data_IF_001333189936
#
_entry.id   IF_001333189936
#
_cell.length_a   1.000
_cell.length_b   1.000
_cell.length_c   1.000
_cell.angle_alpha   90.00
_cell.angle_beta   90.00
_cell.angle_gamma   90.00
#
_symmetry.space_group_name_H-M   'P 1'
#
loop_
_entity.id
_entity.type
_entity.pdbx_description
1 polymer ?
#
# COMPACT_ATOMS: atom_id res chain seq x y z
N UNK A 1 -49.89 19.84 18.16
CA UNK A 1 -49.33 19.86 16.81
C UNK A 1 -47.80 21.00 17.09
N UNK A 2 -46.67 20.63 17.36
CA UNK A 2 -45.75 21.41 17.07
C UNK A 2 -44.56 20.68 16.50
N UNK A 3 -43.78 21.95 15.72
CA UNK A 3 -43.03 21.29 14.58
C UNK A 3 -41.81 20.35 15.35
N UNK A 4 -41.66 19.02 15.12
CA UNK A 4 -39.96 18.45 15.65
C UNK A 4 -39.22 19.22 14.38
N UNK A 5 -38.16 19.43 15.81
CA UNK A 5 -37.25 19.99 15.30
C UNK A 5 -36.17 18.67 14.25
N UNK A 6 -35.97 19.32 12.97
CA UNK A 6 -35.48 18.66 12.23
C UNK A 6 -34.27 19.09 12.01
N UNK A 7 -33.22 17.89 12.52
CA UNK A 7 -32.20 17.92 12.46
C UNK A 7 -31.39 17.74 11.42
N UNK A 8 -30.89 18.71 10.53
CA UNK A 8 -30.76 18.27 9.22
C UNK A 8 -29.63 17.43 9.09
N UNK A 9 -29.69 16.28 8.44
CA UNK A 9 -28.34 15.18 8.54
C UNK A 9 -27.25 15.61 7.80
N UNK A 10 -26.85 16.69 7.55
CA UNK A 10 -25.89 17.57 7.56
C UNK A 10 -24.74 17.65 8.91
N UNK A 11 -25.40 17.71 9.64
CA UNK A 11 -24.84 18.02 11.36
C UNK A 11 -24.75 16.74 11.69
N UNK A 12 -25.18 15.58 11.46
CA UNK A 12 -24.78 14.11 12.08
C UNK A 12 -23.48 13.73 11.28
N UNK A 13 -23.38 13.82 9.35
CA UNK A 13 -22.54 13.95 8.93
C UNK A 13 -21.11 14.70 9.58
N UNK A 14 -21.39 15.73 9.49
CA UNK A 14 -20.20 16.57 10.77
C UNK A 14 -19.75 16.28 11.54
N UNK A 15 -20.91 15.53 12.44
CA UNK A 15 -20.17 15.03 13.85
C UNK A 15 -19.29 13.29 13.88
N UNK A 16 -19.70 13.09 12.93
CA UNK A 16 -19.27 11.77 12.50
C UNK A 16 -18.31 11.90 12.03
N UNK A 17 -17.64 12.99 11.54
CA UNK A 17 -16.47 13.84 11.22
C UNK A 17 -15.55 14.28 11.97
N UNK A 18 -15.92 14.89 13.13
CA UNK A 18 -15.60 15.39 14.18
C UNK A 18 -15.12 14.27 15.16
N UNK A 19 -15.49 12.81 15.19
CA UNK A 19 -15.22 11.79 15.92
C UNK A 19 -14.19 11.01 15.02
N UNK A 20 -14.07 11.05 13.80
CA UNK A 20 -13.18 10.94 13.08
C UNK A 20 -11.65 11.81 13.45
N UNK A 21 -11.76 12.48 14.12
CA UNK A 21 -10.40 12.81 15.10
C UNK A 21 -9.67 11.73 14.84
N UNK A 22 -8.72 10.93 14.09
CA UNK A 22 -7.93 10.09 13.81
C UNK A 22 -7.06 10.44 15.51
N UNK A 23 -7.48 9.96 16.11
CA UNK A 23 -6.81 9.65 17.27
C UNK A 23 -5.25 8.68 16.53
N UNK A 24 -4.05 9.68 16.90
CA UNK A 24 -3.43 8.99 16.79
C UNK A 24 -2.91 7.27 17.23
N UNK A 25 -3.40 6.60 16.68
CA UNK A 25 -3.78 5.45 17.15
C UNK A 25 -2.12 4.86 17.82
N UNK A 26 -2.02 4.92 18.97
CA UNK A 26 -0.46 4.82 19.24
C UNK A 26 -0.41 3.64 19.02
N UNK A 27 0.48 3.06 18.02
CA UNK A 27 1.59 2.44 18.29
C UNK A 27 2.11 1.87 19.16
N UNK A 28 1.48 0.79 19.68
CA UNK A 28 1.94 -0.19 20.87
C UNK A 28 2.37 -0.85 20.02
N UNK A 29 3.56 -0.85 18.94
CA UNK A 29 4.40 -1.72 19.22
C UNK A 29 4.52 -2.13 20.00
N UNK A 30 3.96 -2.93 21.05
CA UNK A 30 4.63 -3.88 21.58
C UNK A 30 5.52 -4.26 20.33
N UNK A 31 6.61 -4.53 20.06
CA UNK A 31 7.59 -5.29 19.17
C UNK A 31 6.74 -6.69 19.32
N UNK A 32 5.92 -6.83 18.34
CA UNK A 32 5.04 -8.22 18.55
C UNK A 32 6.63 -9.23 17.75
N UNK A 33 6.93 -9.78 17.86
CA UNK A 33 8.29 -11.00 17.65
C UNK A 33 7.40 -11.49 16.14
N UNK A 34 8.17 -11.04 14.72
CA UNK A 34 7.64 -11.67 13.75
C UNK A 34 8.07 -12.90 13.79
N UNK A 35 6.58 -14.09 13.46
CA UNK A 35 6.38 -15.48 13.20
C UNK A 35 6.92 -15.75 11.63
N UNK A 36 7.71 -16.95 12.02
CA UNK A 36 7.44 -17.67 10.54
C UNK A 36 6.30 -17.73 9.81
N UNK A 37 4.63 -17.85 10.52
CA UNK A 37 3.67 -18.01 10.41
C UNK A 37 3.91 -16.72 9.70
N UNK A 38 4.10 -15.61 9.97
CA UNK A 38 3.99 -13.81 9.59
C UNK A 38 4.53 -13.61 7.98
N UNK A 39 5.70 -14.48 7.92
CA UNK A 39 6.44 -14.08 6.83
C UNK A 39 6.25 -15.07 5.52
N UNK A 40 5.21 -16.73 6.33
CA UNK A 40 4.56 -17.16 5.24
C UNK A 40 3.43 -16.36 4.58
N UNK A 41 2.80 -15.74 5.50
CA UNK A 41 1.37 -14.82 5.09
C UNK A 41 1.31 -14.56 3.61
N UNK A 42 3.12 -13.55 3.74
CA UNK A 42 3.35 -12.36 3.06
C UNK A 42 3.69 -13.55 0.97
N UNK A 43 4.68 -14.57 1.93
CA UNK A 43 5.32 -15.05 0.81
C UNK A 43 4.22 -15.94 -0.38
N UNK A 44 3.17 -16.38 0.74
CA UNK A 44 1.92 -16.87 -0.14
C UNK A 44 1.19 -15.77 -1.22
N UNK A 45 1.57 -14.34 -0.74
CA UNK A 45 1.15 -13.69 -1.92
C UNK A 45 1.41 -13.67 -3.68
N UNK A 46 2.71 -14.43 -3.29
CA UNK A 46 3.23 -14.24 -4.85
C UNK A 46 4.00 -13.37 -5.40
N UNK A 47 4.04 -12.32 -4.55
CA UNK A 47 4.46 -10.53 -4.93
C UNK A 47 5.93 -10.77 -4.58
N UNK A 48 6.17 -11.47 -3.93
CA UNK A 48 8.04 -10.91 -3.60
C UNK A 48 9.05 -12.68 -4.28
N UNK A 49 9.05 -12.35 -5.48
CA UNK A 49 9.39 -13.25 -6.36
C UNK A 49 10.99 -13.42 -6.98
N UNK A 50 11.14 -12.21 -6.45
CA UNK A 50 13.08 -12.58 -7.07
C UNK A 50 13.95 -12.31 -5.35
N UNK A 51 15.18 -13.02 -5.46
CA UNK A 51 16.33 -12.76 -4.18
C UNK A 51 16.29 -11.28 -4.51
N UNK A 52 16.87 -10.92 -3.47
CA UNK A 52 17.10 -9.21 -2.94
C UNK A 52 15.98 -8.32 -2.69
N UNK A 53 14.60 -8.45 -2.92
CA UNK A 53 13.54 -8.19 -2.12
C UNK A 53 13.67 -8.53 -1.17
N UNK A 54 13.87 -8.46 0.14
CA UNK A 54 14.05 -8.67 1.27
C UNK A 54 13.54 -7.64 1.92
N UNK A 55 14.34 -6.21 1.99
CA UNK A 55 13.43 -5.13 2.66
C UNK A 55 11.82 -5.05 2.60
N UNK A 56 11.62 -5.74 1.02
CA UNK A 56 10.11 -5.34 0.70
C UNK A 56 9.13 -6.08 1.77
N UNK A 57 9.73 -7.24 1.47
CA UNK A 57 8.62 -8.54 2.35
C UNK A 57 8.83 -8.34 3.72
N UNK A 58 9.92 -7.64 4.65
CA UNK A 58 10.54 -7.50 6.02
C UNK A 58 8.46 -6.06 5.81
N UNK A 59 9.16 -4.88 4.91
CA UNK A 59 8.07 -3.67 5.21
C UNK A 59 6.71 -4.63 4.64
N UNK A 60 6.40 -5.41 4.19
CA UNK A 60 5.06 -6.08 3.81
C UNK A 60 4.20 -6.64 5.30
N UNK A 61 5.39 -7.30 5.74
CA UNK A 61 4.94 -8.27 6.88
C UNK A 61 5.07 -7.58 7.92
N UNK A 62 5.64 -6.49 8.09
CA UNK A 62 5.32 -5.66 9.35
C UNK A 62 4.22 -4.67 9.01
N UNK A 63 3.69 -4.42 7.99
CA UNK A 63 2.53 -3.92 7.53
C UNK A 63 1.12 -4.54 7.62
N UNK A 64 1.43 -6.19 7.52
CA UNK A 64 0.40 -7.25 7.59
C UNK A 64 0.32 -7.12 9.34
N UNK A 65 1.18 -7.51 10.22
CA UNK A 65 1.50 -7.82 12.01
C UNK A 65 0.59 -6.57 12.54
N UNK A 66 1.27 -5.16 11.96
CA UNK A 66 0.71 -3.98 12.48
C UNK A 66 -0.39 -3.73 12.55
N UNK A 67 -0.97 -3.91 11.21
CA UNK A 67 -2.30 -3.41 10.74
C UNK A 67 -3.90 -4.24 11.11
N UNK A 68 -4.81 -3.95 12.18
CA UNK A 68 -5.99 -4.38 12.28
C UNK A 68 -6.55 -5.03 10.66
N UNK A 69 -6.72 -6.50 11.41
CA UNK A 69 -7.93 -6.57 10.24
C UNK A 69 -9.51 -6.32 10.37
N UNK A 70 -9.49 -6.04 8.91
CA UNK A 70 -11.11 -5.89 8.70
C UNK A 70 -12.24 -6.73 9.68
N UNK A 71 -13.22 -6.23 9.80
CA UNK A 71 -14.06 -7.31 10.67
C UNK A 71 -15.03 -7.69 9.65
N UNK A 72 -15.43 -9.26 9.79
CA UNK A 72 -15.03 -9.71 11.33
C UNK A 72 -13.71 -10.62 10.86
N UNK A 73 -13.05 -10.62 10.47
CA UNK A 73 -11.85 -11.78 10.55
C UNK A 73 -11.03 -11.63 10.90
N UNK A 74 -10.99 -12.16 11.85
CA UNK A 74 -9.55 -12.75 13.45
C UNK A 74 -8.24 -13.28 12.99
N UNK A 75 -7.08 -13.39 13.23
CA UNK A 75 -6.33 -14.25 12.36
C UNK A 75 -6.23 -15.68 14.14
N UNK A 76 -5.63 -16.88 13.49
CA UNK A 76 -5.72 -17.94 14.39
C UNK A 76 -4.21 -18.37 13.98
N UNK A 77 -3.51 -19.80 14.62
CA UNK A 77 -2.62 -19.97 14.81
C UNK A 77 -2.89 -21.61 14.59
N UNK A 78 -2.46 -22.47 13.81
CA UNK A 78 -2.92 -23.67 13.72
C UNK A 78 -2.18 -25.02 14.22
N UNK A 79 -2.41 -26.05 14.90
CA UNK A 79 -0.96 -26.46 15.62
C UNK A 79 0.29 -26.78 14.79
N UNK A 80 0.62 -26.50 13.65
CA UNK A 80 1.70 -26.22 13.14
C UNK A 80 2.35 -25.14 13.45
N UNK A 81 1.49 -23.92 13.43
CA UNK A 81 2.02 -22.64 13.47
C UNK A 81 2.13 -21.75 12.09
N UNK A 82 1.24 -22.51 11.99
CA UNK A 82 0.89 -21.32 10.32
C UNK A 82 -0.56 -20.83 10.98
N UNK A 83 -0.37 -19.58 10.24
CA UNK A 83 -1.52 -18.48 10.26
C UNK A 83 -2.47 -18.56 9.32
N UNK A 84 -3.65 -18.68 9.96
CA UNK A 84 -5.04 -18.28 9.14
C UNK A 84 -6.06 -17.63 9.57
N UNK A 85 -6.59 -17.21 8.38
CA UNK A 85 -8.13 -15.85 9.03
C UNK A 85 -9.30 -16.70 9.09
N UNK A 86 -9.57 -16.69 9.85
CA UNK A 86 -11.47 -17.25 10.29
C UNK A 86 -12.34 -15.79 10.18
N UNK A 87 -13.22 -15.67 9.62
CA UNK A 87 -14.58 -14.81 9.85
C UNK A 87 -15.77 -15.14 10.99
N UNK A 88 -15.41 -14.52 11.98
CA UNK A 88 -16.13 -14.94 13.21
C UNK A 88 -17.79 -14.85 12.80
N UNK A 89 -18.40 -14.34 12.28
CA UNK A 89 -19.73 -14.24 11.89
C UNK A 89 -19.77 -15.54 10.82
N UNK A 90 -19.74 -15.58 10.08
CA UNK A 90 -19.64 -17.25 9.02
C UNK A 90 -19.10 -18.29 9.06
N UNK A 91 -18.17 -18.35 9.77
CA UNK A 91 -17.18 -19.37 10.47
C UNK A 91 -16.09 -19.71 9.20
N UNK A 92 -16.31 -19.46 7.89
CA UNK A 92 -15.34 -19.12 6.83
C UNK A 92 -13.90 -18.99 7.28
N UNK A 93 -13.39 -20.17 6.49
CA UNK A 93 -11.86 -19.72 7.34
C UNK A 93 -10.85 -20.09 5.65
N UNK A 94 -9.82 -19.09 5.46
CA UNK A 94 -9.07 -18.73 4.75
C UNK A 94 -6.95 -18.74 5.01
N UNK A 95 -6.45 -19.15 3.97
CA UNK A 95 -4.91 -18.75 4.23
C UNK A 95 -4.43 -17.63 4.39
N UNK A 96 -5.31 -16.99 2.91
CA UNK A 96 -4.79 -15.50 2.67
C UNK A 96 -5.16 -14.63 3.62
N UNK A 97 -4.26 -13.85 3.81
CA UNK A 97 -4.63 -12.57 4.51
C UNK A 97 -5.63 -11.94 3.63
N UNK A 98 -7.14 -10.82 5.23
CA UNK A 98 -8.09 -10.36 4.51
C UNK A 98 -7.84 -9.15 3.71
N UNK A 99 -6.88 -8.65 3.60
CA UNK A 99 -6.47 -7.27 3.35
C UNK A 99 -5.17 -8.12 1.69
N UNK A 100 -5.47 -9.23 1.13
CA UNK A 100 -4.13 -9.35 0.42
C UNK A 100 -4.12 -8.56 -0.51
N UNK A 101 -4.99 -7.90 -1.15
CA UNK A 101 -5.15 -7.47 -2.20
C UNK A 101 -4.34 -5.93 -2.58
N UNK A 102 -4.53 -5.31 -0.60
CA UNK A 102 -4.22 -4.17 -0.93
C UNK A 102 -2.51 -4.48 -0.58
N UNK A 103 -1.98 -5.57 0.08
CA UNK A 103 -0.82 -6.21 0.02
C UNK A 103 0.28 -6.22 -0.96
N UNK A 104 -0.56 -6.61 -1.86
CA UNK A 104 -0.23 -6.86 -3.28
C UNK A 104 -0.05 -5.48 -4.02
N UNK A 105 -0.54 -4.29 -3.98
CA UNK A 105 -0.82 -3.17 -4.62
C UNK A 105 0.48 -2.64 -3.73
N UNK A 106 0.92 -2.41 -2.34
CA UNK A 106 1.53 -1.66 -1.64
C UNK A 106 3.02 -2.24 -2.06
N UNK A 107 2.62 -3.14 -2.27
CA UNK A 107 4.36 -4.20 -3.05
C UNK A 107 4.69 -3.43 -4.16
N UNK A 108 3.45 -3.27 -5.06
CA UNK A 108 4.12 -2.39 -6.55
C UNK A 108 4.36 -0.99 -5.93
N UNK A 109 3.74 -0.51 -5.15
CA UNK A 109 3.93 0.79 -4.44
C UNK A 109 5.14 1.07 -4.24
N UNK A 110 5.51 0.72 -3.03
CA UNK A 110 6.52 0.57 -2.44
C UNK A 110 7.93 -0.15 -3.04
N UNK A 111 8.14 -0.61 -4.31
CA UNK A 111 8.83 -1.11 -5.68
C UNK A 111 9.26 0.08 -5.85
N UNK A 112 8.44 1.02 -6.25
CA UNK A 112 8.08 2.32 -6.83
C UNK A 112 8.94 3.28 -6.51
N UNK A 113 8.88 3.50 -4.93
CA UNK A 113 8.64 4.57 -4.38
C UNK A 113 10.81 4.34 -3.98
N UNK A 114 10.69 2.67 -3.75
CA UNK A 114 11.88 2.27 -3.16
C UNK A 114 13.13 2.32 -4.65
N UNK A 115 13.09 2.79 -5.46
CA UNK A 115 13.75 2.74 -6.79
C UNK A 115 13.91 4.20 -7.02
N UNK A 116 12.84 5.57 -6.30
CA UNK A 116 13.16 6.82 -6.70
C UNK A 116 14.45 7.12 -5.85
N UNK A 117 15.18 8.21 -6.24
CA UNK A 117 16.06 9.16 -5.40
C UNK A 117 15.20 9.40 -3.93
N UNK A 118 16.05 10.42 -2.98
CA UNK A 118 15.31 10.81 -1.05
C UNK A 118 14.01 11.60 -1.65
N UNK A 119 14.21 12.48 -2.38
CA UNK A 119 13.78 13.76 -3.00
C UNK A 119 12.10 13.63 -3.10
N UNK A 120 12.46 12.48 -4.50
CA UNK A 120 11.21 12.25 -5.38
C UNK A 120 10.73 11.44 -4.45
N UNK A 121 10.91 10.34 -3.67
CA UNK A 121 10.29 9.58 -2.81
C UNK A 121 9.55 10.29 -1.70
N UNK A 122 9.64 10.92 -1.05
CA UNK A 122 9.35 12.00 0.31
C UNK A 122 8.24 13.13 -0.73
N UNK A 123 8.28 13.59 -1.73
CA UNK A 123 7.18 14.21 -2.45
C UNK A 123 6.05 12.98 -3.18
N UNK A 124 6.66 11.96 -3.40
CA UNK A 124 5.65 10.61 -4.02
C UNK A 124 4.73 10.51 -2.87
N UNK A 125 5.51 10.25 -1.61
CA UNK A 125 4.85 9.24 -0.29
C UNK A 125 3.79 10.66 0.23
N UNK A 126 4.18 11.55 0.07
CA UNK A 126 3.00 13.18 0.86
C UNK A 126 2.11 13.22 -0.42
N UNK A 127 2.30 13.00 -1.67
CA UNK A 127 0.89 12.57 -2.50
C UNK A 127 0.27 11.88 -2.45
N UNK A 128 0.94 10.71 -2.33
CA UNK A 128 -0.07 9.17 -2.18
C UNK A 128 -1.01 9.37 -1.06
N UNK A 129 -0.33 9.99 0.07
CA UNK A 129 -0.61 9.95 2.02
C UNK A 129 -2.39 10.83 1.66
N UNK A 130 -1.73 12.17 1.04
CA UNK A 130 -3.23 12.79 0.82
C UNK A 130 -4.32 12.19 -0.27
N UNK A 131 -3.70 11.74 -1.11
CA UNK A 131 -4.72 10.52 -2.20
C UNK A 131 -5.58 9.92 -1.65
N UNK A 132 -4.90 9.29 -0.32
CA UNK A 132 -5.46 7.90 -0.21
C UNK A 132 -6.22 8.13 1.23
N UNK A 133 -5.81 8.97 1.75
CA UNK A 133 -7.00 9.74 3.05
C UNK A 133 -8.18 10.35 2.18
N UNK A 134 -8.25 11.59 1.22
CA UNK A 134 -8.97 11.51 0.65
C UNK A 134 -10.05 10.65 0.49
N UNK A 135 -9.02 9.72 -0.86
CA UNK A 135 -10.38 8.44 -0.86
C UNK A 135 -10.78 7.83 0.04
N UNK A 136 -10.39 7.03 1.11
CA UNK A 136 -10.83 6.53 2.32
C UNK A 136 -11.84 7.67 2.81
N UNK A 137 -11.60 9.04 3.66
CA UNK A 137 -12.64 10.26 3.57
C UNK A 137 -14.19 9.90 3.06
N UNK A 138 -14.00 10.00 1.40
CA UNK A 138 -14.94 9.88 0.68
C UNK A 138 -15.68 8.58 0.23
N UNK A 139 -14.84 6.94 0.46
CA UNK A 139 -15.72 6.01 0.87
C UNK A 139 -16.30 5.83 1.87
N UNK A 140 -15.91 6.54 3.51
CA UNK A 140 -16.57 6.90 4.23
C UNK A 140 -17.70 7.30 4.71
N UNK A 141 -17.62 8.59 3.71
CA UNK A 141 -18.52 9.66 3.73
C UNK A 141 -19.81 9.09 3.02
N UNK A 142 -19.96 8.07 1.95
CA UNK A 142 -21.01 6.82 1.41
C UNK A 142 -21.82 6.26 2.74
N UNK A 143 -21.18 5.95 3.75
CA UNK A 143 -22.02 4.80 4.20
C UNK A 143 -22.88 5.94 6.02
N UNK A 144 -23.81 5.67 5.69
CA UNK A 144 -24.46 6.40 6.81
C UNK A 144 -25.51 5.33 8.06
N UNK A 145 -25.81 5.70 8.94
CA UNK A 145 -26.84 4.72 9.85
C UNK A 145 -28.15 4.61 9.55
N UNK A 146 -28.49 3.53 9.99
CA UNK A 146 -29.82 3.51 9.58
C UNK A 146 -30.65 2.93 10.78
N UNK A 147 -31.66 3.55 11.62
CA UNK A 147 -32.54 2.75 12.82
C UNK A 147 -32.76 1.47 12.48
N UNK A 148 -32.38 0.27 13.14
CA UNK A 148 -32.98 -0.70 12.79
C UNK A 148 -34.05 -0.71 14.52
N UNK A 149 -34.65 -1.86 14.69
CA UNK A 149 -35.72 -2.23 16.18
C UNK A 149 -34.65 -1.23 17.16
N UNK A 150 -35.21 -0.76 17.93
CA UNK A 150 -35.10 -0.20 19.44
C UNK A 150 -33.42 0.03 19.49
N UNK A 151 -32.46 -0.53 19.41
CA UNK A 151 -31.16 -0.47 20.04
C UNK A 151 -30.71 -0.93 18.75
N UNK A 152 -30.70 -1.88 17.33
CA UNK A 152 -29.80 -1.77 16.59
C UNK A 152 -29.68 -0.97 15.36
N UNK A 153 -28.78 -0.90 14.54
CA UNK A 153 -28.12 0.00 13.63
C UNK A 153 -27.28 -1.04 12.50
N UNK A 154 -28.17 -0.48 11.04
CA UNK A 154 -27.51 -0.53 10.15
C UNK A 154 -26.69 0.29 9.51
N UNK A 155 -25.86 -0.21 8.56
CA UNK A 155 -25.30 0.84 7.82
C UNK A 155 -25.58 0.85 6.28
N UNK A 156 -25.92 1.85 5.64
CA UNK A 156 -26.22 2.31 4.35
C UNK A 156 -25.51 2.55 3.28
N UNK A 157 -25.35 1.85 2.17
CA UNK A 157 -23.85 2.59 0.89
C UNK A 157 -25.21 3.65 0.39
N UNK A 158 -24.98 4.60 -0.12
CA UNK A 158 -25.40 6.35 -0.67
C UNK A 158 -26.01 5.82 -2.17
N UNK A 159 -25.01 4.71 -2.80
CA UNK A 159 -25.28 4.66 -4.47
C UNK A 159 -25.39 3.62 -4.63
N UNK A 160 -24.55 2.76 -3.68
CA UNK A 160 -24.18 0.99 -4.26
C UNK A 160 -25.38 0.06 -3.67
N UNK A 161 -26.67 0.38 -3.00
CA UNK A 161 -27.50 -0.33 -2.40
C UNK A 161 -27.23 -1.29 -1.26
N UNK A 162 -25.59 -1.15 -0.95
CA UNK A 162 -24.89 -2.28 -0.10
C UNK A 162 -25.47 -1.74 0.96
N UNK A 163 -25.37 -3.31 2.32
CA UNK A 163 -26.05 -2.87 3.54
C UNK A 163 -24.77 -3.88 4.52
N UNK A 164 -24.67 -3.02 5.22
CA UNK A 164 -23.42 -3.80 6.92
C UNK A 164 -24.62 -3.60 7.60
N UNK A 165 -23.70 -4.46 9.12
CA UNK A 165 -24.33 -4.36 10.13
C UNK A 165 -23.41 -3.82 11.14
N UNK A 166 -21.80 -3.91 10.50
CA UNK A 166 -20.67 -3.51 11.28
C UNK A 166 -20.40 -2.10 10.80
N UNK A 167 -20.11 -1.34 11.67
CA UNK A 167 -19.92 -0.06 11.31
C UNK A 167 -18.48 0.01 10.37
N UNK A 168 -18.87 1.14 9.18
CA UNK A 168 -17.75 1.21 8.41
C UNK A 168 -16.43 1.15 8.62
N UNK A 169 -16.00 1.68 9.47
CA UNK A 169 -14.68 1.92 10.28
C UNK A 169 -14.00 0.79 10.56
N UNK A 170 -14.78 -0.34 10.84
CA UNK A 170 -14.06 -1.10 11.22
C UNK A 170 -13.86 -2.44 9.92
N UNK A 171 -14.55 -1.51 8.72
CA UNK A 171 -14.30 -2.80 7.41
C UNK A 171 -13.48 -1.82 6.68
N UNK A 172 -13.66 -0.16 6.77
CA UNK A 172 -12.46 0.35 5.54
C UNK A 172 -10.95 0.78 6.34
N UNK A 173 -11.02 0.99 7.48
CA UNK A 173 -9.67 1.97 8.20
C UNK A 173 -8.51 0.88 8.09
N UNK A 174 -9.00 -0.63 8.98
CA UNK A 174 -8.04 -1.61 8.39
C UNK A 174 -6.42 -1.64 7.30
N UNK A 175 -6.92 -1.53 6.13
CA UNK A 175 -7.01 -0.98 5.08
C UNK A 175 -6.28 0.27 4.87
N UNK A 176 -6.96 1.59 5.61
CA UNK A 176 -5.88 2.43 5.00
C UNK A 176 -4.93 2.82 6.21
N UNK A 177 -5.08 2.12 7.41
CA UNK A 177 -3.91 2.72 8.42
C UNK A 177 -2.82 1.39 8.11
N UNK A 178 -2.72 0.07 6.84
CA UNK A 178 -2.15 -0.79 6.53
C UNK A 178 -0.87 0.10 5.01
N UNK A 179 -2.15 1.12 4.81
CA UNK A 179 -1.30 1.89 3.42
C UNK A 179 -0.49 3.20 4.64
N UNK A 180 -0.96 3.62 5.47
CA UNK A 180 -0.40 4.44 6.14
C UNK A 180 1.20 4.24 6.57
N UNK A 181 1.14 3.24 7.15
CA UNK A 181 2.43 3.03 7.54
C UNK A 181 3.51 2.33 6.85
N UNK A 182 2.63 1.73 5.75
CA UNK A 182 3.67 1.49 4.28
C UNK A 182 4.45 2.68 3.71
N UNK A 183 3.80 4.41 3.76
CA UNK A 183 4.01 5.30 3.38
C UNK A 183 5.20 6.12 4.89
N UNK A 184 4.68 5.52 5.87
CA UNK A 184 5.53 5.85 7.11
C UNK A 184 7.16 4.97 6.79
N UNK A 185 7.14 4.02 6.83
CA UNK A 185 8.11 3.53 6.84
C UNK A 185 8.89 4.01 5.47
N UNK A 186 8.04 3.85 4.23
CA UNK A 186 9.00 4.63 2.86
C UNK A 186 9.38 6.26 2.75
N UNK A 187 8.61 7.37 3.68
CA UNK A 187 9.08 8.29 4.07
C UNK A 187 10.41 8.55 4.88
N UNK A 188 10.66 7.43 5.88
CA UNK A 188 11.83 7.27 6.73
C UNK A 188 13.30 6.68 5.87
N UNK A 189 14.17 7.58 6.21
CA UNK A 189 15.35 7.36 5.11
C UNK A 189 15.99 5.89 5.68
N UNK A 190 15.88 6.14 6.80
CA UNK A 190 16.90 5.39 7.67
C UNK A 190 15.85 3.59 7.72
N UNK A 191 14.73 3.34 7.52
CA UNK A 191 14.07 2.15 7.31
C UNK A 191 14.44 1.40 6.00
N UNK A 192 14.30 2.96 4.82
CA UNK A 192 14.52 2.77 3.65
C UNK A 192 16.56 2.19 3.57
N UNK A 193 17.24 2.81 3.83
CA UNK A 193 18.25 2.43 3.74
C UNK A 193 18.80 1.25 4.34
N UNK A 194 18.26 0.53 5.59
CA UNK A 194 17.66 -0.57 6.09
C UNK A 194 17.55 -1.62 4.77
N UNK A 195 16.05 -1.31 4.63
CA UNK A 195 15.69 -2.46 3.66
C UNK A 195 16.76 -2.79 2.06
N UNK A 196 17.38 -1.44 1.64
CA UNK A 196 18.16 -1.54 0.35
C UNK A 196 18.77 -2.26 0.77
N UNK A 197 20.04 -2.65 2.33
CA UNK A 197 21.08 -3.01 2.72
C UNK A 197 20.70 -4.24 3.01
N UNK A 198 19.36 -5.04 3.15
CA UNK A 198 19.34 -6.30 3.32
C UNK A 198 19.26 -7.06 2.04
N UNK A 199 18.95 -5.96 1.19
CA UNK A 199 19.21 -6.58 -0.72
C UNK A 199 20.83 -6.75 -0.90
N UNK A 200 21.78 -6.11 0.14
CA UNK A 200 22.74 -6.44 -0.44
C UNK A 200 23.60 -7.47 0.03
N UNK A 201 23.08 -7.65 1.26
CA UNK A 201 23.94 -8.90 1.87
C UNK A 201 24.14 -10.36 1.39
N UNK A 202 23.51 -10.71 0.27
CA UNK A 202 23.20 -11.76 -0.42
C UNK A 202 24.02 -11.84 -1.90
N UNK A 203 25.28 -10.88 -1.72
CA UNK A 203 26.41 -10.18 -2.92
C UNK A 203 27.56 -11.05 -2.61
N UNK A 204 27.98 -11.41 -1.29
CA UNK A 204 28.83 -11.54 -0.38
C UNK A 204 29.43 -12.74 -0.07
N UNK A 205 29.32 -14.06 -0.71
CA UNK A 205 29.65 -15.32 -0.90
C UNK A 205 30.47 -15.22 -2.10
N UNK A 206 31.86 -14.98 -2.19
CA UNK A 206 33.06 -15.32 -3.16
C UNK A 206 32.60 -17.43 -3.62
N UNK A 207 32.52 -17.43 -4.91
CA UNK A 207 32.63 -18.80 -5.02
C UNK A 207 33.94 -19.26 -4.36
N UNK A 208 34.44 -19.58 -3.74
CA UNK A 208 36.21 -20.61 -4.08
C UNK A 208 36.22 -21.04 -4.68
N UNK A 209 37.16 -21.79 -5.80
CA UNK A 209 37.44 -22.86 -6.72
C UNK A 209 36.11 -23.84 -6.84
N UNK A 210 36.41 -23.83 -8.01
CA UNK A 210 36.33 -25.74 -8.47
C UNK A 210 34.78 -25.88 -8.58
N UNK A 211 34.43 -25.84 -8.85
CA UNK A 211 32.82 -26.75 -9.74
C UNK A 211 33.04 -26.93 -11.65
N UNK A 212 33.15 -28.03 -12.19
CA UNK A 212 32.80 -28.19 -13.49
C UNK A 212 31.39 -27.70 -13.70
N UNK A 213 31.39 -26.80 -14.90
CA UNK A 213 30.18 -26.24 -15.66
C UNK A 213 30.04 -27.55 -16.31
N UNK A 214 27.93 -27.62 -15.99
CA UNK A 214 27.36 -28.18 -16.71
C UNK A 214 27.04 -27.34 -17.98
N UNK A 215 27.11 -27.96 -18.98
CA UNK A 215 27.18 -27.71 -20.75
C UNK A 215 25.77 -27.05 -20.87
N UNK A 216 26.28 -25.61 -21.28
CA UNK A 216 25.11 -24.20 -21.53
C UNK A 216 24.49 -25.05 -23.09
N UNK A 217 23.38 -25.24 -22.38
CA UNK A 217 21.72 -25.63 -23.21
C UNK A 217 20.88 -24.78 -22.66
N UNK A 218 20.66 -23.87 -23.09
CA UNK A 218 19.57 -22.89 -23.00
C UNK A 218 19.51 -21.64 -23.10
N UNK A 219 20.77 -20.98 -23.59
CA UNK A 219 20.72 -19.44 -23.86
C UNK A 219 19.47 -19.04 -24.78
N UNK A 220 18.56 -18.01 -24.38
CA UNK A 220 17.72 -17.53 -25.33
C UNK A 220 18.76 -16.83 -26.16
N UNK A 221 17.75 -16.62 -27.90
CA UNK A 221 18.40 -16.06 -29.05
C UNK A 221 19.69 -15.03 -28.78
N UNK A 222 20.70 -15.03 -28.79
CA UNK A 222 21.38 -13.50 -29.17
C UNK A 222 20.94 -12.11 -29.71
N UNK A 223 19.53 -12.94 -30.62
CA UNK A 223 18.97 -11.71 -31.20
C UNK A 223 17.47 -11.20 -30.13
N UNK A 224 17.02 -11.79 -29.35
CA UNK A 224 16.30 -11.14 -28.01
C UNK A 224 16.81 -9.88 -27.20
N UNK A 225 18.22 -10.20 -26.88
CA UNK A 225 19.11 -9.23 -25.97
C UNK A 225 19.00 -8.38 -26.79
N UNK A 226 19.59 -8.28 -28.08
CA UNK A 226 19.30 -6.64 -28.58
C UNK A 226 18.34 -6.43 -29.33
N UNK A 227 17.66 -7.10 -29.31
CA UNK A 227 15.95 -6.60 -29.58
C UNK A 227 15.92 -5.66 -28.36
N UNK A 228 16.10 -6.27 -27.21
CA UNK A 228 15.87 -5.69 -25.79
C UNK A 228 16.89 -4.32 -25.29
N UNK A 229 17.80 -4.05 -25.96
CA UNK A 229 18.60 -2.95 -26.25
C UNK A 229 18.24 -2.04 -26.92
N UNK A 230 17.90 -2.01 -28.11
CA UNK A 230 17.68 -1.51 -29.28
C UNK A 230 15.98 -0.82 -28.57
N UNK A 231 15.22 -1.38 -27.80
CA UNK A 231 14.06 -0.98 -27.46
C UNK A 231 14.58 0.24 -26.28
N UNK A 232 15.59 -0.11 -25.69
CA UNK A 232 15.91 0.04 -24.64
C UNK A 232 16.70 1.89 -25.04
N UNK A 233 17.38 1.87 -26.15
CA UNK A 233 18.14 3.33 -26.92
C UNK A 233 17.08 3.88 -27.23
N UNK A 234 16.01 3.53 -28.14
CA UNK A 234 15.17 4.07 -28.52
C UNK A 234 13.84 4.76 -27.49
N UNK A 235 13.30 4.31 -26.35
CA UNK A 235 13.40 4.63 -25.03
C UNK A 235 13.97 5.91 -24.14
N UNK A 236 15.09 5.77 -24.19
CA UNK A 236 15.85 6.78 -23.62
C UNK A 236 16.07 8.35 -24.70
N UNK A 237 15.93 7.42 -26.20
CA UNK A 237 16.13 8.92 -27.33
C UNK A 237 14.75 9.61 -26.64
N UNK A 238 13.45 8.92 -26.42
CA UNK A 238 11.97 9.70 -26.14
C UNK A 238 12.10 10.47 -25.34
N UNK A 239 12.85 9.86 -23.91
CA UNK A 239 13.13 10.75 -22.38
C UNK A 239 13.87 12.17 -23.30
N UNK A 240 14.80 11.91 -23.41
CA UNK A 240 15.73 12.92 -23.97
C UNK A 240 14.93 13.76 -24.60
N UNK A 241 14.18 13.64 -25.61
CA UNK A 241 13.43 14.93 -26.46
C UNK A 241 12.13 15.18 -25.95
N UNK A 242 11.68 14.83 -24.96
CA UNK A 242 10.84 14.84 -23.92
C UNK A 242 10.92 16.30 -22.93
N UNK A 243 12.60 15.78 -22.49
CA UNK A 243 12.96 16.59 -21.58
C UNK A 243 13.88 18.07 -22.62
N UNK A 244 13.90 17.83 -23.65
CA UNK A 244 14.36 19.25 -24.51
C UNK A 244 13.22 20.22 -24.22
N UNK A 245 11.91 19.47 -25.26
CA UNK A 245 10.46 20.19 -25.37
C UNK A 245 10.20 20.93 -23.96
N UNK A 246 10.52 20.70 -22.96
CA UNK A 246 10.20 20.84 -21.78
C UNK A 246 10.83 21.84 -21.38
N UNK A 247 11.80 22.26 -21.42
CA UNK A 247 13.10 22.79 -20.99
C UNK A 247 13.11 24.04 -22.59
N UNK A 248 12.29 24.27 -23.82
CA UNK A 248 11.94 24.84 -24.40
C UNK A 248 10.46 25.66 -23.68
N UNK A 249 9.65 24.70 -23.29
CA UNK A 249 8.37 25.23 -22.82
C UNK A 249 9.20 26.96 -21.40
N UNK A 250 9.30 26.02 -20.55
CA UNK A 250 9.63 26.69 -19.83
C UNK A 250 10.70 28.41 -20.17
N UNK A 251 11.52 28.06 -21.17
CA UNK A 251 12.51 29.31 -21.79
C UNK A 251 11.54 30.23 -22.45
N UNK A 252 10.23 29.47 -22.66
CA UNK A 252 9.08 30.27 -23.56
C UNK A 252 8.13 31.15 -22.50
N UNK A 253 7.92 30.36 -21.26
CA UNK A 253 7.30 30.57 -20.15
C UNK A 253 8.08 31.99 -19.60
N UNK A 254 9.40 31.48 -19.37
CA UNK A 254 9.83 33.01 -18.50
C UNK A 254 10.29 33.91 -19.63
N UNK A 255 9.96 33.87 -21.13
CA UNK A 255 10.17 35.12 -21.84
C UNK A 255 8.83 36.23 -21.68
N UNK A 256 7.89 35.14 -21.50
CA UNK A 256 6.02 35.61 -21.52
C UNK A 256 5.79 36.14 -19.96
N UNK A 257 6.74 35.83 -19.23
CA UNK A 257 6.54 36.81 -17.82
C UNK A 257 7.92 38.10 -18.16
N UNK A 258 8.49 38.51 -18.64
CA UNK A 258 9.52 39.16 -18.72
C UNK A 258 8.55 40.08 -19.36
N UNK A 259 7.96 39.75 -20.37
CA UNK A 259 6.84 40.71 -20.76
C UNK A 259 5.94 41.28 -20.79
N UNK A 260 5.06 40.62 -19.61
CA UNK A 260 4.18 40.75 -18.79
C UNK A 260 4.66 41.61 -17.85
N UNK A 261 5.49 42.30 -17.24
CA UNK A 261 6.05 42.82 -16.27
C UNK A 261 6.64 44.59 -16.96
N UNK A 262 6.59 44.73 -17.98
CA UNK A 262 7.00 46.03 -18.42
C UNK A 262 5.54 46.81 -18.75
#
# INVERSE_FOLDING_TARGET
EGPGDFVSGDTLAAKGLQDMTMAPMQLSASAKEISKGDIAVVDNLGVVSIPGEEGLREMLVLASVSSPLPAPWTHATDSRGRIFFANNHTGETRWEHPLADTLRNLAGVARTCLSLPQVLRESCTASLRTAWEADTKREFAQWYPVEHDQDQQYYAHVETQEVMWEHPAQILLPAHYMKMMVLDLLSDGEEVARFRSANTTLSTVLPDDTVPLPDAAGLGSSDDLEALRLELEEKDRGLQQQAEERALLEQRLCALEQDAGE
#
